data_IF_981668896842
#
_entry.id   IF_981668896842
#
_cell.length_a   1.000
_cell.length_b   1.000
_cell.length_c   1.000
_cell.angle_alpha   90.00
_cell.angle_beta   90.00
_cell.angle_gamma   90.00
#
_symmetry.space_group_name_H-M   'P 1'
#
loop_
_entity.id
_entity.type
_entity.pdbx_description
1 polymer ?
#
# COMPACT_ATOMS: atom_id res chain seq x y z
N UNK A 1 -12.99 10.96 -42.72
CA UNK A 1 -12.11 11.87 -42.37
C UNK A 1 -12.00 12.47 -40.71
N UNK A 2 -13.44 12.78 -40.67
CA UNK A 2 -13.31 13.33 -39.33
C UNK A 2 -12.94 12.03 -38.31
N UNK A 3 -13.76 10.83 -38.91
CA UNK A 3 -13.79 9.66 -37.76
C UNK A 3 -12.41 9.14 -37.69
N UNK A 4 -11.24 9.85 -38.26
CA UNK A 4 -9.75 8.98 -37.96
C UNK A 4 -9.17 10.05 -36.74
N UNK A 5 -9.76 11.47 -36.88
CA UNK A 5 -8.97 12.68 -36.27
C UNK A 5 -9.88 12.43 -34.73
N UNK A 6 -10.77 11.92 -34.28
CA UNK A 6 -11.40 11.59 -33.23
C UNK A 6 -10.99 10.73 -32.47
N UNK A 7 -10.74 9.48 -33.85
CA UNK A 7 -9.96 7.91 -32.95
C UNK A 7 -8.57 8.16 -32.25
N UNK A 8 -7.71 9.54 -33.20
CA UNK A 8 -6.43 10.19 -32.70
C UNK A 8 -6.39 10.35 -31.33
N UNK A 9 -7.36 11.48 -30.87
CA UNK A 9 -7.30 12.13 -29.82
C UNK A 9 -7.84 11.22 -28.79
N UNK A 10 -8.57 10.39 -29.19
CA UNK A 10 -9.19 9.52 -27.84
C UNK A 10 -8.02 8.62 -27.31
N UNK A 11 -7.11 7.99 -28.49
CA UNK A 11 -5.58 7.20 -28.46
C UNK A 11 -5.16 8.12 -27.56
N UNK A 12 -4.85 9.29 -27.65
CA UNK A 12 -3.94 10.25 -26.76
C UNK A 12 -4.44 10.32 -25.01
N UNK A 13 -5.79 10.51 -25.06
CA UNK A 13 -5.85 10.60 -23.28
C UNK A 13 -6.04 8.91 -22.82
N UNK A 14 -6.11 8.15 -23.47
CA UNK A 14 -6.44 6.39 -23.19
C UNK A 14 -4.81 6.59 -22.44
N UNK A 15 -3.71 6.92 -23.45
CA UNK A 15 -2.21 7.08 -23.22
C UNK A 15 -2.11 7.39 -21.37
N UNK A 16 -2.49 8.64 -21.24
CA UNK A 16 -2.10 9.66 -20.04
C UNK A 16 -2.99 8.68 -18.97
N UNK A 17 -4.64 8.72 -18.81
CA UNK A 17 -5.09 8.05 -18.24
C UNK A 17 -4.07 6.42 -17.93
N UNK A 18 -3.59 5.74 -18.63
CA UNK A 18 -3.38 4.70 -18.53
C UNK A 18 -1.94 4.79 -17.50
N UNK A 19 -1.12 5.80 -17.63
CA UNK A 19 0.02 6.24 -16.89
C UNK A 19 -0.63 6.10 -15.72
N UNK A 20 -1.29 7.10 -14.91
CA UNK A 20 -2.00 7.20 -13.92
C UNK A 20 -2.51 6.37 -13.36
N UNK A 21 -3.13 5.03 -13.91
CA UNK A 21 -4.12 3.93 -13.53
C UNK A 21 -2.73 2.98 -13.67
N UNK A 22 -1.30 2.62 -14.46
CA UNK A 22 -0.85 1.70 -13.76
C UNK A 22 0.16 1.91 -12.54
N UNK A 23 0.75 3.41 -12.13
CA UNK A 23 0.87 3.58 -10.96
C UNK A 23 -0.43 3.47 -9.76
N UNK A 24 -1.76 3.95 -10.16
CA UNK A 24 -2.41 3.30 -8.87
C UNK A 24 -2.50 2.25 -8.57
N UNK A 25 -2.30 1.26 -9.72
CA UNK A 25 -2.45 0.10 -9.62
C UNK A 25 -1.11 -0.51 -8.64
N UNK A 26 -0.31 -0.07 -9.38
CA UNK A 26 1.13 -0.45 -8.50
C UNK A 26 1.37 0.14 -7.19
N UNK A 27 0.96 0.96 -6.86
CA UNK A 27 0.67 1.21 -5.30
C UNK A 27 -0.70 0.68 -4.70
N UNK A 28 -1.73 0.12 -4.89
CA UNK A 28 -2.69 -0.99 -4.38
C UNK A 28 -1.55 -2.68 -4.44
N UNK A 29 -1.17 -2.90 -5.49
CA UNK A 29 -0.41 -4.38 -5.46
C UNK A 29 0.64 -3.81 -4.99
N UNK A 30 1.63 -3.03 -4.27
CA UNK A 30 2.41 -2.52 -3.43
C UNK A 30 1.74 -2.98 -1.68
N UNK A 31 0.96 -1.97 -1.88
CA UNK A 31 0.02 -2.52 -0.47
C UNK A 31 -0.23 -3.80 0.17
N UNK A 32 -0.33 -4.40 -1.06
CA UNK A 32 -1.01 -6.06 -0.86
C UNK A 32 0.22 -6.74 -0.48
N UNK A 33 1.26 -6.67 -1.08
CA UNK A 33 2.84 -7.43 -0.97
C UNK A 33 3.13 -7.20 0.22
N UNK A 34 3.41 -5.87 0.94
CA UNK A 34 3.57 -5.63 2.42
C UNK A 34 2.87 -6.32 3.30
N UNK A 35 1.46 -5.76 3.21
CA UNK A 35 0.67 -6.60 3.91
C UNK A 35 1.10 -7.87 4.30
N UNK A 36 0.69 -8.65 3.37
CA UNK A 36 1.10 -10.42 3.48
C UNK A 36 2.74 -10.69 3.62
N UNK A 37 3.66 -9.87 3.44
CA UNK A 37 4.84 -10.08 3.97
C UNK A 37 4.80 -9.66 5.76
N UNK A 38 3.85 -8.32 6.08
CA UNK A 38 4.16 -8.53 7.03
C UNK A 38 3.49 -9.23 7.81
N UNK A 39 2.00 -10.20 7.45
CA UNK A 39 1.55 -10.95 8.45
C UNK A 39 2.10 -12.81 8.24
N UNK A 40 2.91 -12.95 6.98
CA UNK A 40 3.29 -13.99 7.19
C UNK A 40 5.35 -13.80 8.05
N UNK A 41 5.03 -12.68 8.15
CA UNK A 41 6.94 -12.12 8.59
C UNK A 41 7.79 -12.76 7.59
N UNK A 42 7.59 -12.30 6.67
CA UNK A 42 8.53 -12.34 5.49
C UNK A 42 9.56 -10.85 5.16
N UNK A 43 10.54 -10.67 5.92
CA UNK A 43 10.91 -9.76 5.88
C UNK A 43 12.33 -9.30 4.83
N UNK A 44 12.55 -10.44 4.28
CA UNK A 44 13.32 -10.21 3.18
C UNK A 44 12.19 -9.47 1.80
N UNK A 45 11.02 -9.79 1.85
CA UNK A 45 10.05 -9.24 0.55
C UNK A 45 9.61 -7.76 1.70
N UNK A 46 9.72 -7.63 2.69
CA UNK A 46 9.19 -6.09 3.45
C UNK A 46 10.50 -5.37 3.02
N UNK A 47 11.47 -5.91 2.82
CA UNK A 47 12.99 -4.97 2.87
C UNK A 47 13.18 -4.39 1.63
N UNK A 48 12.72 -5.21 0.74
CA UNK A 48 12.20 -5.13 -1.01
C UNK A 48 11.82 -4.23 -1.28
N UNK A 49 10.27 -4.10 -0.42
CA UNK A 49 9.43 -3.08 -0.61
C UNK A 49 9.21 -1.81 -0.28
N UNK A 50 10.27 -1.41 0.54
CA UNK A 50 10.32 -0.47 1.64
C UNK A 50 11.77 -0.17 1.61
N UNK A 51 11.12 1.67 1.70
CA UNK A 51 12.84 2.32 1.87
C UNK A 51 13.28 1.85 3.36
N UNK A 52 14.56 2.21 3.42
CA UNK A 52 15.45 2.42 4.80
C UNK A 52 14.43 1.91 6.16
N UNK A 53 14.07 3.48 5.85
CA UNK A 53 13.87 4.10 7.02
C UNK A 53 12.61 3.09 7.74
N UNK A 54 11.57 2.75 6.60
CA UNK A 54 10.22 2.33 6.58
C UNK A 54 10.09 1.10 7.27
N UNK A 55 11.00 0.62 6.14
CA UNK A 55 11.52 -0.91 6.85
C UNK A 55 12.22 -0.92 8.40
N UNK A 56 13.11 -0.11 8.73
CA UNK A 56 13.03 -0.31 10.07
C UNK A 56 11.95 0.35 10.75
N UNK A 57 11.41 1.24 10.82
CA UNK A 57 10.60 1.70 10.97
C UNK A 57 8.93 0.25 11.88
N UNK A 58 8.86 -0.38 10.77
CA UNK A 58 7.99 -1.75 10.48
C UNK A 58 8.54 -2.40 11.47
N UNK A 59 9.66 -2.81 11.70
CA UNK A 59 10.59 -3.88 12.33
C UNK A 59 10.49 -3.72 13.67
N UNK A 60 11.17 -2.74 14.30
CA UNK A 60 11.33 -1.85 15.52
C UNK A 60 9.72 -1.61 16.04
N UNK A 61 8.52 -1.35 15.36
CA UNK A 61 7.43 -1.64 15.87
C UNK A 61 6.80 -2.47 15.81
N UNK A 62 6.83 -3.58 15.23
CA UNK A 62 6.13 -5.00 14.68
C UNK A 62 6.13 -5.92 16.66
N UNK A 63 4.76 -6.06 16.33
CA UNK A 63 4.37 -6.82 17.99
C UNK A 63 4.32 -8.36 17.46
N UNK A 64 4.39 -9.23 18.69
CA UNK A 64 4.42 -10.41 18.59
C UNK A 64 2.44 -11.05 18.01
N UNK A 65 2.28 -11.86 17.43
CA UNK A 65 1.43 -12.34 17.35
C UNK A 65 1.32 -13.69 16.06
N UNK A 66 0.60 -14.39 16.67
CA UNK A 66 0.48 -15.96 16.06
C UNK A 66 -0.09 -16.31 14.77
N UNK A 67 -1.35 -14.96 14.63
CA UNK A 67 -1.50 -15.34 13.48
C UNK A 67 -2.33 -13.92 12.98
N UNK A 68 -2.97 -13.46 11.46
CA UNK A 68 -2.92 -11.91 11.53
C UNK A 68 -3.88 -12.67 10.46
N UNK A 69 -5.10 -11.26 10.36
CA UNK A 69 -5.69 -11.40 8.93
C UNK A 69 -5.83 -9.91 9.18
N UNK A 70 -5.53 -9.57 7.84
CA UNK A 70 -5.58 -7.91 7.75
C UNK A 70 -5.91 -7.79 6.29
N UNK A 71 -7.30 -6.81 5.98
CA UNK A 71 -7.68 -6.22 4.69
C UNK A 71 -7.55 -4.48 4.29
N UNK A 72 -6.65 -4.45 3.43
CA UNK A 72 -6.89 -2.82 3.03
C UNK A 72 -8.19 -2.70 2.27
N UNK A 73 -8.93 -1.49 2.44
CA UNK A 73 -9.68 -1.22 1.11
C UNK A 73 -9.15 0.22 0.80
N UNK A 74 -8.82 0.35 -0.40
CA UNK A 74 -8.36 1.93 -0.93
C UNK A 74 -9.08 2.58 -1.17
N UNK A 75 -9.17 3.90 -0.74
CA UNK A 75 -10.53 5.03 -1.17
C UNK A 75 -10.01 6.21 -2.01
N UNK A 76 -8.58 6.70 -2.24
CA UNK A 76 -7.91 7.48 -2.67
C UNK A 76 -6.61 7.29 -3.04
N UNK A 77 -5.97 8.22 -4.05
CA UNK A 77 -4.71 8.24 -4.48
C UNK A 77 -4.55 9.51 -4.92
N UNK A 78 -3.15 9.83 -4.50
CA UNK A 78 -3.01 11.12 -5.15
C UNK A 78 -1.46 10.80 -5.87
N UNK A 79 -1.43 11.81 -6.78
CA UNK A 79 0.09 11.13 -7.32
C UNK A 79 0.56 12.88 -7.75
N UNK A 80 1.67 12.58 -6.67
CA UNK A 80 2.52 14.39 -6.76
C UNK A 80 3.73 13.78 -7.90
N UNK A 81 4.11 13.81 -8.57
CA UNK A 81 5.36 13.65 -9.17
C UNK A 81 5.94 11.76 -8.97
N UNK A 82 7.04 12.17 -7.94
CA UNK A 82 7.32 11.00 -7.46
C UNK A 82 6.83 10.56 -6.43
N UNK A 83 6.21 10.86 -5.59
CA UNK A 83 5.51 10.66 -4.37
C UNK A 83 3.90 10.09 -4.60
N UNK A 84 3.28 9.11 -4.43
CA UNK A 84 2.07 8.63 -3.91
C UNK A 84 1.46 8.09 -3.09
N UNK A 85 0.17 8.93 -2.87
CA UNK A 85 -0.24 8.67 -1.45
C UNK A 85 -1.52 8.22 -1.34
N UNK A 86 -1.76 7.29 -0.97
CA UNK A 86 -2.36 5.86 -0.87
C UNK A 86 -3.24 5.87 0.11
N UNK A 87 -4.71 6.75 0.57
CA UNK A 87 -5.47 6.36 1.61
C UNK A 87 -6.32 5.17 1.71
N UNK A 88 -6.02 4.59 3.04
CA UNK A 88 -6.62 3.15 2.96
C UNK A 88 -7.37 2.76 4.31
N UNK A 89 -8.58 2.23 4.28
CA UNK A 89 -9.14 1.83 5.80
C UNK A 89 -8.82 0.82 5.68
N UNK A 90 -8.36 0.06 7.11
CA UNK A 90 -7.87 -1.33 7.50
C UNK A 90 -8.75 -2.07 8.15
N UNK A 91 -8.90 -2.99 7.97
CA UNK A 91 -9.93 -3.96 9.38
C UNK A 91 -8.57 -4.76 9.58
N UNK A 92 -8.36 -5.58 10.81
CA UNK A 92 -7.29 -6.47 11.30
C UNK A 92 -7.60 -7.19 12.12
N UNK A 93 -7.51 -8.69 12.17
CA UNK A 93 -7.38 -9.68 13.60
C UNK A 93 -6.55 -10.20 13.82
N UNK A 94 -5.55 -9.94 15.25
CA UNK A 94 -4.58 -10.67 15.58
C UNK A 94 -4.74 -11.91 16.88
N UNK A 95 -4.47 -12.83 16.81
CA UNK A 95 -4.67 -13.84 17.41
C UNK A 95 -3.12 -13.62 18.41
N UNK A 96 -3.13 -13.69 19.57
CA UNK A 96 -1.93 -13.27 20.86
C UNK A 96 -2.15 -14.38 21.81
N UNK A 97 -1.80 -15.65 21.93
CA UNK A 97 -1.32 -16.81 22.89
C UNK A 97 -3.17 -17.27 22.86
N UNK A 98 -3.84 -17.63 21.52
CA UNK A 98 -5.31 -18.23 21.85
C UNK A 98 -6.27 -16.98 21.87
N UNK A 99 -5.84 -15.83 22.25
CA UNK A 99 -6.69 -14.46 22.28
C UNK A 99 -6.50 -13.44 21.13
N UNK A 100 -8.00 -13.49 20.52
CA UNK A 100 -8.62 -12.57 19.64
C UNK A 100 -8.56 -11.34 19.77
N UNK A 101 -7.83 -10.60 19.48
CA UNK A 101 -7.61 -8.74 18.82
C UNK A 101 -8.25 -8.55 17.54
N UNK A 102 -9.27 -7.36 17.35
CA UNK A 102 -9.86 -6.80 16.36
C UNK A 102 -9.55 -5.47 16.74
N UNK A 103 -8.99 -4.95 15.29
CA UNK A 103 -8.82 -3.10 15.40
C UNK A 103 -8.92 -2.65 14.24
N UNK A 104 -9.52 -1.52 13.49
CA UNK A 104 -9.33 -1.33 12.43
C UNK A 104 -9.35 0.56 12.82
N UNK A 105 -8.62 1.10 11.07
CA UNK A 105 -8.20 2.29 10.94
C UNK A 105 -8.59 3.03 9.62
N UNK A 106 -7.21 4.29 9.91
CA UNK A 106 -7.40 4.95 8.46
C UNK A 106 -5.93 5.17 8.24
N UNK A 107 -5.29 4.47 7.03
CA UNK A 107 -3.81 5.22 6.83
C UNK A 107 -3.94 5.80 5.79
N UNK A 108 -2.41 6.29 5.63
CA UNK A 108 -1.74 6.82 3.91
C UNK A 108 -0.89 6.22 4.33
N UNK A 109 -0.47 5.62 3.02
CA UNK A 109 0.91 5.03 3.13
C UNK A 109 1.13 5.98 1.43
N UNK A 110 2.27 6.87 2.37
CA UNK A 110 3.20 7.55 1.21
C UNK A 110 4.09 6.64 0.81
N UNK A 111 4.26 6.37 -0.59
CA UNK A 111 4.90 5.19 -2.03
C UNK A 111 6.02 6.24 -2.47
N UNK A 112 7.06 5.71 -2.62
CA UNK A 112 8.08 6.94 -3.65
C UNK A 112 8.93 6.54 -4.13
N UNK A 113 9.67 6.32 -5.58
CA UNK A 113 10.12 5.75 -6.22
C UNK A 113 10.25 5.25 -7.53
N UNK A 114 11.02 4.58 -8.32
CA UNK A 114 10.70 3.87 -9.33
C UNK A 114 11.78 2.55 -9.79
N UNK A 115 10.79 1.07 -8.99
CA UNK A 115 9.65 1.43 -8.49
C UNK A 115 9.37 1.13 -7.54
N UNK A 116 7.97 1.60 -7.60
CA UNK A 116 7.42 2.35 -5.79
C UNK A 116 7.88 1.49 -4.96
N UNK A 117 8.22 2.18 -3.69
CA UNK A 117 9.09 1.45 -2.19
C UNK A 117 8.04 2.50 -1.16
N UNK A 118 7.14 1.97 -0.05
CA UNK A 118 6.90 2.24 0.83
C UNK A 118 7.67 3.10 1.81
N UNK A 119 7.78 4.69 1.95
CA UNK A 119 7.97 5.24 2.33
C UNK A 119 8.16 5.46 4.13
N UNK A 120 6.61 5.79 4.04
CA UNK A 120 6.03 6.00 5.50
C UNK A 120 4.11 5.56 5.28
N UNK A 121 4.10 5.58 6.72
CA UNK A 121 3.06 5.50 7.03
C UNK A 121 2.02 6.32 8.01
N UNK A 122 1.20 6.97 6.87
CA UNK A 122 0.59 7.70 8.57
C UNK A 122 -0.98 7.90 9.18
N UNK A 123 -1.35 8.24 9.93
CA UNK A 123 -2.08 7.99 10.92
C UNK A 123 -1.83 6.46 11.43
N UNK A 124 -3.26 5.89 10.96
CA UNK A 124 -3.72 4.31 12.01
C UNK A 124 -2.59 3.72 11.38
N UNK A 125 -1.27 3.05 11.31
CA UNK A 125 -0.64 2.67 11.49
C UNK A 125 -0.86 0.71 11.30
N UNK A 126 -1.39 0.17 10.63
CA UNK A 126 -1.83 -1.00 10.74
C UNK A 126 -0.45 -2.31 11.32
N UNK A 127 0.73 -1.82 10.45
CA UNK A 127 1.95 -2.44 11.27
C UNK A 127 2.43 -2.50 13.07
N UNK A 128 1.67 -1.45 13.58
CA UNK A 128 2.38 -0.99 14.87
C UNK A 128 1.00 -2.18 15.66
N UNK A 129 -0.02 -2.85 15.15
CA UNK A 129 -0.85 -3.54 15.88
C UNK A 129 -0.25 -5.24 16.18
N UNK A 130 -0.88 -5.96 16.86
CA UNK A 130 -1.86 -5.44 18.16
C UNK A 130 -1.07 -4.44 19.42
N UNK A 131 -1.96 -3.50 19.66
CA UNK A 131 -1.94 -3.09 21.05
C UNK A 131 -1.46 -3.65 22.22
#
# INVERSE_FOLDING_TARGET
MLLFLLVSCGKKEVKQVSEDSKITQESFMLADVIKNAYIKNDLSTLEKNTTKDSYKDIIEARKYFDSSDLSFTPHWVEIDGATVNLQVSWKGTWTVKGKRIEDRGLAVFVMEGRPLKLAKVLRDNPFRKPE
#
